data_IF_281471097052
#
_entry.id   IF_281471097052
#
_cell.length_a   1.000
_cell.length_b   1.000
_cell.length_c   1.000
_cell.angle_alpha   90.00
_cell.angle_beta   90.00
_cell.angle_gamma   90.00
#
_symmetry.space_group_name_H-M   'P 1'
#
loop_
_entity.id
_entity.type
_entity.pdbx_description
1 polymer ?
#
# COMPACT_ATOMS: atom_id res chain seq x y z
N UNK A 1 16.48 -12.92 6.89
CA UNK A 1 16.76 -11.45 5.83
C UNK A 1 17.78 -11.78 5.37
N UNK A 2 18.23 -11.66 4.12
CA UNK A 2 19.59 -12.21 3.08
C UNK A 2 20.28 -11.21 3.39
N UNK A 3 21.90 -12.07 3.97
CA UNK A 3 22.63 -11.54 4.68
C UNK A 3 23.71 -10.17 3.63
N UNK A 4 22.92 -9.75 3.01
CA UNK A 4 23.56 -9.37 1.93
C UNK A 4 23.19 -7.56 1.86
N UNK A 5 21.85 -7.42 2.06
CA UNK A 5 20.96 -6.16 1.70
C UNK A 5 21.94 -4.99 2.08
N UNK A 6 21.90 -3.62 1.17
CA UNK A 6 22.66 -2.23 1.83
C UNK A 6 21.95 -1.58 2.17
N UNK A 7 21.62 -0.95 3.10
CA UNK A 7 20.61 0.45 3.37
C UNK A 7 20.43 1.45 2.08
N UNK A 8 19.37 1.37 1.77
CA UNK A 8 18.89 2.58 0.24
C UNK A 8 19.04 1.03 -1.31
N UNK A 9 18.85 0.18 -0.65
CA UNK A 9 18.96 -0.62 -1.71
C UNK A 9 17.33 -1.15 -2.37
N UNK A 10 17.50 -1.40 -3.36
CA UNK A 10 15.36 -1.42 -4.08
C UNK A 10 16.07 -2.56 -4.45
N UNK A 11 15.02 -3.66 -3.78
CA UNK A 11 15.59 -5.66 -4.83
C UNK A 11 14.29 -5.57 -5.24
N UNK A 12 14.20 -6.00 -6.57
CA UNK A 12 13.32 -6.75 -7.82
C UNK A 12 12.64 -7.81 -6.87
N UNK A 13 11.56 -7.54 -6.62
CA UNK A 13 10.71 -9.09 -6.27
C UNK A 13 9.93 -8.86 -6.99
N UNK A 14 9.81 -8.65 -8.52
CA UNK A 14 8.59 -9.00 -9.20
C UNK A 14 8.31 -7.81 -10.36
N UNK A 15 9.03 -6.72 -9.80
CA UNK A 15 8.64 -5.42 -10.98
C UNK A 15 8.97 -5.33 -12.16
N UNK A 16 9.93 -5.92 -12.28
CA UNK A 16 10.58 -5.89 -14.37
C UNK A 16 9.40 -6.91 -14.78
N UNK A 17 8.92 -7.80 -14.28
CA UNK A 17 7.46 -8.13 -14.98
C UNK A 17 6.43 -7.58 -15.46
N UNK A 18 6.15 -6.54 -14.39
CA UNK A 18 5.20 -5.46 -14.79
C UNK A 18 4.55 -5.22 -16.08
N UNK A 19 4.91 -4.82 -16.51
CA UNK A 19 5.00 -4.11 -18.26
C UNK A 19 4.63 -5.23 -18.99
N UNK A 20 4.74 -6.74 -18.70
CA UNK A 20 4.38 -7.70 -19.80
C UNK A 20 3.63 -8.04 -19.24
N UNK A 21 3.20 -7.97 -17.69
CA UNK A 21 2.43 -8.38 -17.13
C UNK A 21 0.55 -7.33 -17.38
N UNK A 22 1.01 -6.41 -17.34
CA UNK A 22 -0.18 -4.94 -17.80
C UNK A 22 -0.81 -4.97 -19.30
N UNK A 23 0.18 -5.85 -20.33
CA UNK A 23 0.07 -6.16 -21.34
C UNK A 23 -1.21 -7.13 -21.61
N UNK A 24 -0.68 -8.12 -20.93
CA UNK A 24 -1.08 -9.22 -21.15
C UNK A 24 -2.74 -8.96 -20.48
N UNK A 25 -2.93 -8.37 -18.94
CA UNK A 25 -4.29 -7.84 -18.99
C UNK A 25 -5.01 -6.87 -19.67
N UNK A 26 -4.29 -6.15 -20.44
CA UNK A 26 -5.35 -4.85 -21.09
C UNK A 26 -6.08 -5.71 -22.38
N UNK A 27 -5.07 -6.60 -22.57
CA UNK A 27 -5.49 -7.49 -24.01
C UNK A 27 -6.94 -8.52 -23.64
N UNK A 28 -6.76 -8.62 -22.15
CA UNK A 28 -7.66 -9.64 -22.08
C UNK A 28 -8.61 -8.66 -20.98
N UNK A 29 -8.88 -7.68 -20.41
CA UNK A 29 -9.77 -6.72 -19.50
C UNK A 29 -10.40 -5.89 -20.88
N UNK A 30 -9.74 -5.68 -21.83
CA UNK A 30 -10.34 -3.94 -22.71
C UNK A 30 -10.14 -4.77 -23.70
N UNK A 31 -9.23 -5.00 -24.73
CA UNK A 31 -9.15 -5.51 -26.38
C UNK A 31 -10.09 -6.64 -26.66
N UNK A 32 -10.28 -7.45 -25.73
CA UNK A 32 -10.77 -8.94 -25.63
C UNK A 32 -12.06 -8.89 -25.45
N UNK A 33 -12.61 -7.97 -24.86
CA UNK A 33 -13.76 -7.74 -23.87
C UNK A 33 -14.98 -7.66 -25.56
N UNK A 34 -15.70 -8.90 -25.27
CA UNK A 34 -16.51 -8.35 -26.39
C UNK A 34 -18.09 -7.68 -26.54
N UNK A 35 -17.93 -6.54 -25.02
CA UNK A 35 -19.22 -5.95 -24.63
C UNK A 35 -19.96 -6.47 -24.03
N UNK A 36 -20.30 -7.49 -23.84
CA UNK A 36 -21.04 -8.10 -22.77
C UNK A 36 -21.12 -7.80 -21.06
N UNK A 37 -19.90 -7.90 -21.14
CA UNK A 37 -19.09 -7.28 -19.87
C UNK A 37 -18.75 -6.30 -20.05
N UNK A 38 -18.64 -5.21 -19.01
CA UNK A 38 -18.16 -3.68 -18.80
C UNK A 38 -16.37 -3.91 -19.18
N UNK A 39 -15.86 -3.06 -19.93
CA UNK A 39 -14.62 -3.09 -20.32
C UNK A 39 -13.91 -2.22 -19.51
N UNK A 40 -12.45 -2.69 -18.75
CA UNK A 40 -11.87 -2.53 -17.78
C UNK A 40 -10.41 -2.23 -18.09
N UNK A 41 -10.03 -1.20 -17.39
CA UNK A 41 -8.43 -1.23 -17.15
C UNK A 41 -7.73 -1.66 -16.07
N UNK A 42 -6.23 -2.38 -16.23
CA UNK A 42 -5.75 -2.63 -15.65
C UNK A 42 -5.58 -1.34 -13.99
N UNK A 43 -5.52 -1.37 -12.72
CA UNK A 43 -5.96 -0.07 -11.95
C UNK A 43 -4.12 0.31 -11.79
N UNK A 44 -2.88 -0.46 -11.73
CA UNK A 44 -1.87 -0.71 -12.10
C UNK A 44 -1.57 0.33 -13.05
N UNK A 45 -2.09 0.43 -14.61
CA UNK A 45 -1.87 1.22 -15.11
C UNK A 45 -2.06 2.65 -15.20
N UNK A 46 -3.09 3.24 -14.05
CA UNK A 46 -3.27 4.42 -13.18
C UNK A 46 -2.15 5.04 -12.44
N UNK A 47 -1.41 4.17 -12.10
CA UNK A 47 0.22 4.22 -11.20
C UNK A 47 1.30 4.13 -12.17
N UNK A 48 1.25 4.11 -13.12
CA UNK A 48 2.62 3.14 -14.48
C UNK A 48 3.05 4.47 -15.15
N UNK A 49 4.55 4.22 -14.98
CA UNK A 49 5.70 6.12 -15.86
C UNK A 49 4.47 7.53 -15.16
N UNK A 50 4.02 7.94 -16.22
CA UNK A 50 3.49 9.31 -16.49
C UNK A 50 2.01 8.95 -15.33
N UNK A 51 1.35 8.09 -15.51
CA UNK A 51 0.83 7.71 -14.09
C UNK A 51 1.18 8.43 -12.81
N UNK A 52 1.74 7.55 -12.23
CA UNK A 52 2.20 8.15 -10.75
C UNK A 52 2.48 9.90 -10.84
N UNK A 53 3.59 9.92 -11.98
CA UNK A 53 3.94 11.66 -11.33
C UNK A 53 2.68 12.34 -11.34
N UNK A 54 1.44 12.34 -12.44
CA UNK A 54 0.17 12.95 -12.10
C UNK A 54 -0.64 12.53 -11.19
N UNK A 55 -0.54 11.46 -10.31
CA UNK A 55 -1.36 11.10 -9.40
C UNK A 55 -0.47 11.87 -7.95
N UNK A 56 1.34 11.92 -8.14
CA UNK A 56 1.74 12.53 -6.92
C UNK A 56 1.24 14.57 -7.14
N UNK A 57 1.00 15.23 -8.19
CA UNK A 57 0.74 16.41 -8.31
C UNK A 57 -0.73 16.55 -7.71
N UNK A 58 -1.87 15.49 -7.90
CA UNK A 58 -3.01 15.46 -7.40
C UNK A 58 -2.97 15.15 -5.87
N UNK A 59 -2.02 14.74 -5.30
CA UNK A 59 -1.24 14.64 -3.91
C UNK A 59 -0.96 16.10 -3.03
N UNK A 60 -0.95 16.85 -3.66
CA UNK A 60 -0.47 18.33 -3.32
C UNK A 60 -1.57 19.63 -3.72
N UNK A 61 -2.74 18.88 -4.72
CA UNK A 61 -4.26 19.81 -4.26
C UNK A 61 -4.78 20.67 -3.06
N UNK A 62 -5.11 21.39 -2.89
CA UNK A 62 -6.08 21.99 -1.78
C UNK A 62 -7.27 20.88 -1.66
N UNK A 63 -7.82 19.92 -2.77
CA UNK A 63 -9.35 19.99 -2.55
C UNK A 63 -9.24 18.00 -2.29
N UNK A 64 -7.57 17.53 -2.36
CA UNK A 64 -7.32 16.59 -2.08
C UNK A 64 -6.77 16.23 -0.88
N UNK A 65 -7.48 16.02 0.21
CA UNK A 65 -7.17 16.13 2.14
C UNK A 65 -6.41 15.49 2.07
N UNK A 66 -6.62 13.73 1.52
CA UNK A 66 -6.22 12.79 2.05
C UNK A 66 -5.01 12.56 2.36
N UNK A 67 -3.85 12.90 1.33
CA UNK A 67 -2.75 13.09 2.00
C UNK A 67 -2.09 13.85 3.21
N UNK A 68 -3.07 15.25 3.14
CA UNK A 68 -2.26 16.61 4.40
C UNK A 68 -3.06 15.41 5.61
N UNK A 69 -4.21 15.21 5.39
CA UNK A 69 -4.77 14.99 6.30
C UNK A 69 -4.31 13.24 7.59
N UNK A 70 -3.61 12.54 6.59
CA UNK A 70 -2.69 11.37 6.61
C UNK A 70 -1.96 11.91 7.39
N UNK A 71 -0.74 12.86 6.91
CA UNK A 71 0.66 13.32 7.15
C UNK A 71 0.42 14.03 8.44
N UNK A 72 -0.75 14.85 8.61
CA UNK A 72 -1.37 14.85 9.85
C UNK A 72 -1.61 14.39 11.32
N UNK A 73 -2.31 13.73 11.29
CA UNK A 73 -2.48 12.12 12.12
C UNK A 73 -1.26 11.93 12.31
N UNK A 74 -0.38 11.02 11.68
CA UNK A 74 0.74 10.93 11.96
C UNK A 74 1.84 11.40 12.60
N UNK A 75 1.83 12.71 12.34
CA UNK A 75 2.56 13.73 12.93
C UNK A 75 1.57 13.87 14.70
N UNK A 76 0.65 14.21 15.28
CA UNK A 76 -0.04 14.33 16.50
C UNK A 76 0.15 12.96 16.99
N UNK A 77 -0.20 11.83 16.19
CA UNK A 77 -0.10 10.72 17.46
C UNK A 77 1.26 9.17 17.28
N UNK A 78 2.13 10.14 16.27
CA UNK A 78 3.19 9.21 15.71
C UNK A 78 3.53 8.82 17.15
N UNK A 79 4.03 9.30 18.19
CA UNK A 79 4.69 8.65 19.69
C UNK A 79 3.78 7.59 19.85
N UNK A 80 2.33 7.85 20.31
CA UNK A 80 1.86 6.53 20.67
C UNK A 80 1.24 5.54 19.78
N UNK A 81 1.44 5.63 17.87
CA UNK A 81 1.56 4.42 17.09
C UNK A 81 2.92 4.05 17.44
N UNK A 82 4.17 5.03 17.61
CA UNK A 82 5.53 4.10 18.06
C UNK A 82 5.56 3.38 19.36
N UNK A 83 4.74 3.73 20.25
CA UNK A 83 4.68 2.74 21.08
C UNK A 83 4.52 1.44 21.18
N UNK A 84 3.59 1.21 19.50
CA UNK A 84 2.78 -0.36 20.03
C UNK A 84 4.23 -1.26 18.30
N UNK A 85 4.88 0.08 18.55
CA UNK A 85 5.78 -0.71 17.24
C UNK A 85 6.65 -1.60 18.28
N UNK A 86 6.94 -3.23 17.97
CA UNK A 86 8.32 -3.81 18.94
C UNK A 86 9.88 -3.46 18.15
N UNK A 87 10.74 -3.51 19.21
CA UNK A 87 12.08 -3.00 19.13
C UNK A 87 12.43 -4.16 18.12
N UNK A 88 13.24 -3.99 16.46
CA UNK A 88 13.89 -4.95 15.85
C UNK A 88 12.91 -5.30 14.83
N UNK A 89 11.41 -4.74 15.13
CA UNK A 89 10.65 -5.01 13.72
C UNK A 89 11.02 -4.95 12.49
N UNK A 90 9.88 -5.49 11.55
CA UNK A 90 10.03 -4.98 10.46
C UNK A 90 8.85 -4.37 9.79
N UNK A 91 8.69 -3.20 9.31
CA UNK A 91 7.75 -2.15 9.02
C UNK A 91 7.71 -2.40 7.13
N UNK A 92 6.61 -2.65 6.64
CA UNK A 92 6.36 -2.54 5.14
C UNK A 92 5.22 -1.93 5.14
N UNK A 93 5.44 -0.89 4.05
CA UNK A 93 4.68 0.37 3.85
C UNK A 93 4.57 -0.08 2.27
N UNK A 94 3.27 -0.94 2.22
CA UNK A 94 2.02 -0.89 0.56
C UNK A 94 1.79 -0.13 0.36
N UNK A 95 2.14 0.10 -1.20
CA UNK A 95 1.98 1.03 -1.64
C UNK A 95 2.57 2.53 -1.18
N UNK A 96 3.80 2.63 -1.00
CA UNK A 96 5.10 3.77 -0.37
C UNK A 96 4.07 5.37 -0.69
N UNK A 97 4.63 4.92 -3.01
CA UNK A 97 3.97 5.68 -3.20
C UNK A 97 4.61 7.25 -2.77
N UNK A 98 3.83 8.47 -2.13
CA UNK A 98 4.93 9.41 -1.38
C UNK A 98 4.99 9.38 -0.27
N UNK A 99 6.69 8.98 -0.27
CA UNK A 99 7.09 8.82 1.21
C UNK A 99 6.86 10.24 1.96
N UNK A 100 6.61 10.99 1.95
CA UNK A 100 5.90 12.16 2.91
C UNK A 100 5.52 11.54 4.34
N UNK A 101 4.99 10.68 3.88
CA UNK A 101 3.33 10.27 4.65
C UNK A 101 3.76 9.39 5.51
N UNK A 102 5.33 8.31 5.48
CA UNK A 102 5.63 7.92 6.48
C UNK A 102 6.96 8.10 7.08
N UNK A 103 7.07 9.89 6.38
CA UNK A 103 8.30 10.51 6.72
C UNK A 103 8.38 10.37 8.40
N UNK A 104 7.33 11.19 8.88
CA UNK A 104 6.91 11.61 10.19
C UNK A 104 7.07 10.90 11.57
N UNK A 105 6.39 9.89 10.98
CA UNK A 105 7.02 8.04 11.93
C UNK A 105 8.08 8.07 11.83
N UNK A 106 9.05 7.57 10.38
CA UNK A 106 9.96 7.38 10.51
C UNK A 106 11.05 8.12 11.20
N UNK A 107 10.33 9.45 11.29
CA UNK A 107 11.58 10.32 12.41
C UNK A 107 11.29 10.34 13.58
N UNK A 108 10.61 9.98 13.81
CA UNK A 108 9.56 9.41 15.56
C UNK A 108 10.38 8.36 15.99
N UNK A 109 10.24 7.18 15.15
CA UNK A 109 11.27 5.99 15.26
C UNK A 109 12.97 6.16 15.45
N UNK A 110 13.01 7.08 14.84
CA UNK A 110 14.78 7.62 14.82
C UNK A 110 14.78 8.29 16.26
N UNK A 111 14.22 8.92 16.22
CA UNK A 111 14.38 10.39 17.85
C UNK A 111 14.06 9.09 18.98
N UNK A 112 13.42 8.44 19.07
CA UNK A 112 12.71 7.32 20.19
C UNK A 112 14.21 6.04 20.32
N UNK A 113 14.87 6.03 19.28
CA UNK A 113 15.96 5.41 18.97
C UNK A 113 15.34 3.77 19.10
N UNK A 114 14.18 3.77 18.20
CA UNK A 114 13.50 2.45 18.28
C UNK A 114 14.33 1.64 16.88
N UNK A 115 15.28 0.42 17.40
CA UNK A 115 15.90 0.23 15.64
C UNK A 115 14.42 -0.97 15.20
N UNK A 116 14.54 -0.43 13.97
CA UNK A 116 13.39 -1.20 13.18
C UNK A 116 14.29 -1.22 11.30
N UNK A 117 13.80 -2.32 10.83
CA UNK A 117 13.81 -2.32 9.25
C UNK A 117 12.30 -1.32 8.60
N UNK A 118 12.99 -0.37 7.32
CA UNK A 118 11.28 -0.34 6.91
C UNK A 118 11.78 -0.27 5.31
N UNK A 119 10.59 -1.43 4.70
CA UNK A 119 10.59 -2.06 3.38
C UNK A 119 9.66 -1.01 2.92
N UNK A 120 9.67 -0.09 2.19
CA UNK A 120 9.04 0.76 1.32
C UNK A 120 9.05 -0.57 0.41
N UNK A 121 7.27 -0.34 -0.46
CA UNK A 121 6.85 -1.47 -1.54
C UNK A 121 6.09 -0.45 -2.59
N UNK A 122 6.22 -0.56 -3.44
CA UNK A 122 5.67 0.20 -4.84
C UNK A 122 6.37 -0.31 -6.24
N UNK A 123 5.32 -0.22 -7.14
CA UNK A 123 5.27 -0.58 -8.35
C UNK A 123 6.35 0.01 -9.00
N UNK A 124 6.76 1.24 -9.07
CA UNK A 124 7.84 2.15 -9.51
C UNK A 124 9.28 2.34 -9.06
N UNK A 125 10.00 1.44 -9.54
CA UNK A 125 11.63 1.39 -9.53
C UNK A 125 12.05 2.69 -9.42
N UNK A 126 11.88 4.01 -10.45
CA UNK A 126 12.54 5.32 -10.15
C UNK A 126 11.86 6.25 -8.95
N UNK A 127 10.53 5.34 -8.41
CA UNK A 127 10.35 6.26 -7.15
C UNK A 127 10.98 6.25 -5.96
N UNK A 128 10.98 4.47 -5.91
CA UNK A 128 11.77 3.77 -4.91
C UNK A 128 12.79 4.28 -4.82
N UNK A 129 14.17 4.71 -6.18
CA UNK A 129 15.38 4.50 -5.87
C UNK A 129 15.54 5.95 -5.67
N UNK A 130 14.66 6.99 -5.89
CA UNK A 130 14.69 8.58 -5.08
C UNK A 130 14.48 8.16 -3.76
N UNK A 131 13.21 7.54 -3.54
CA UNK A 131 13.07 7.64 -2.12
C UNK A 131 13.97 7.09 -1.31
N UNK A 132 14.65 5.83 -1.34
CA UNK A 132 15.72 5.58 -0.95
C UNK A 132 17.45 6.31 -1.16
N UNK A 133 17.62 7.25 -2.36
CA UNK A 133 18.66 8.06 -1.78
C UNK A 133 18.22 8.93 -1.06
N UNK A 134 17.29 9.59 -0.70
CA UNK A 134 16.64 10.30 0.28
C UNK A 134 16.79 10.33 1.52
N UNK A 135 16.24 8.68 2.13
CA UNK A 135 15.92 8.15 3.44
C UNK A 135 17.38 7.39 3.86
N UNK A 136 18.34 7.05 2.69
CA UNK A 136 19.58 6.03 2.95
C UNK A 136 20.42 6.51 4.53
N UNK A 137 20.79 7.83 4.48
CA UNK A 137 21.55 8.77 5.25
C UNK A 137 21.08 9.02 6.22
N UNK A 138 19.99 8.91 6.17
CA UNK A 138 19.06 10.22 7.00
C UNK A 138 18.62 9.58 8.56
N UNK A 139 18.70 8.23 8.76
CA UNK A 139 18.60 7.27 9.72
C UNK A 139 20.05 6.52 10.48
N UNK A 140 19.80 6.37 11.74
CA UNK A 140 20.74 5.72 12.53
C UNK A 140 20.13 4.33 13.07
N UNK A 141 18.87 4.33 13.60
CA UNK A 141 17.89 3.16 14.00
C UNK A 141 17.19 2.65 13.05
N UNK A 142 16.56 3.53 12.23
CA UNK A 142 15.54 3.21 11.19
C UNK A 142 16.82 2.57 9.96
N UNK A 143 16.61 1.42 9.41
CA UNK A 143 17.10 0.96 8.11
C UNK A 143 16.38 0.71 6.65
N UNK A 144 16.76 1.61 5.93
CA UNK A 144 15.28 1.56 4.95
C UNK A 144 15.84 0.93 3.47
N UNK A 145 14.79 0.11 2.95
CA UNK A 145 14.87 -0.40 1.74
C UNK A 145 13.98 -0.32 0.90
N UNK A 146 13.77 -0.54 -0.39
CA UNK A 146 12.65 -0.55 -1.83
C UNK A 146 12.40 -2.40 -1.91
N UNK A 147 11.55 -2.40 -1.92
CA UNK A 147 10.76 -3.50 -2.77
C UNK A 147 9.95 -3.08 -4.11
N UNK A 148 10.59 -3.51 -5.42
CA UNK A 148 9.80 -2.99 -6.40
C UNK A 148 9.35 -4.37 -7.01
N UNK A 149 7.91 -3.90 -7.07
CA UNK A 149 6.84 -5.09 -6.89
C UNK A 149 5.57 -4.72 -6.94
N UNK A 150 4.31 -5.66 -7.34
CA UNK A 150 3.11 -5.75 -6.82
C UNK A 150 2.71 -5.46 -5.61
N UNK A 151 1.42 -5.22 -5.12
CA UNK A 151 1.34 -6.04 -3.70
C UNK A 151 1.20 -7.48 -3.42
N UNK A 152 0.71 -8.26 -4.71
CA UNK A 152 1.15 -10.10 -4.68
C UNK A 152 2.43 -10.22 -4.65
N UNK A 153 3.31 -9.42 -5.61
CA UNK A 153 4.73 -9.94 -5.40
C UNK A 153 4.93 -9.70 -3.54
N UNK A 154 4.62 -8.60 -3.03
CA UNK A 154 5.33 -8.08 -1.82
C UNK A 154 4.94 -9.19 -0.53
N UNK A 155 3.46 -9.85 -1.34
CA UNK A 155 2.75 -10.68 -0.07
C UNK A 155 3.55 -11.73 -0.14
N UNK A 156 3.98 -11.94 -1.92
CA UNK A 156 4.70 -13.89 -1.94
C UNK A 156 6.13 -13.46 -1.40
N UNK A 157 7.01 -12.33 -0.96
CA UNK A 157 8.29 -11.69 -0.64
C UNK A 157 8.24 -11.84 0.84
N UNK A 158 7.35 -11.35 1.48
CA UNK A 158 6.63 -11.74 2.82
C UNK A 158 7.02 -13.13 3.26
N UNK A 159 6.30 -14.15 2.35
CA UNK A 159 6.39 -15.10 3.05
C UNK A 159 7.70 -15.99 3.59
N UNK A 160 8.55 -15.77 2.13
CA UNK A 160 10.09 -16.05 1.79
C UNK A 160 10.70 -15.86 2.70
N UNK A 161 10.83 -14.32 3.95
CA UNK A 161 11.44 -13.91 4.30
C UNK A 161 11.48 -14.47 5.69
N UNK A 162 12.68 -15.46 5.98
CA UNK A 162 12.61 -15.92 7.30
C UNK A 162 12.77 -14.56 8.53
N UNK A 163 12.02 -14.90 9.32
CA UNK A 163 12.15 -13.75 10.36
C UNK A 163 12.24 -14.95 11.28
N UNK A 164 14.14 -14.20 12.19
CA UNK A 164 14.55 -15.33 12.40
C UNK A 164 13.80 -15.74 14.06
N UNK A 165 13.85 -16.69 13.99
CA UNK A 165 13.10 -17.26 15.41
C UNK A 165 14.52 -17.31 16.47
N UNK A 166 13.45 -16.90 17.74
CA UNK A 166 14.00 -16.70 18.77
C UNK A 166 15.35 -18.25 19.49
N UNK A 167 16.65 -17.52 19.52
CA UNK A 167 17.27 -18.47 20.97
C UNK A 167 16.17 -18.44 22.09
N UNK A 168 15.83 -19.76 22.26
CA UNK A 168 15.35 -20.09 23.73
C UNK A 168 16.24 -19.33 24.27
N UNK A 169 15.64 -18.69 25.40
CA UNK A 169 16.33 -18.55 26.92
C UNK A 169 16.22 -16.83 27.39
N UNK A 170 15.72 -16.03 27.23
CA UNK A 170 15.85 -14.70 27.82
C UNK A 170 14.51 -14.09 27.88
N UNK A 171 13.86 -13.74 29.24
CA UNK A 171 12.85 -13.58 29.37
C UNK A 171 12.10 -11.89 29.30
N UNK A 172 12.07 -11.61 28.02
CA UNK A 172 10.93 -10.72 27.59
C UNK A 172 10.98 -11.56 26.05
N UNK A 173 9.58 -11.39 25.91
CA UNK A 173 9.09 -11.41 24.90
C UNK A 173 9.01 -9.82 23.72
N UNK A 174 9.74 -10.77 23.21
CA UNK A 174 9.90 -9.50 21.51
C UNK A 174 9.97 -10.71 20.12
N UNK A 175 8.20 -11.36 20.00
CA UNK A 175 7.99 -11.68 18.38
C UNK A 175 8.56 -10.49 17.43
N UNK A 176 9.68 -10.64 16.51
CA UNK A 176 9.73 -9.82 15.35
C UNK A 176 8.13 -9.34 14.95
N UNK A 177 7.58 -9.08 15.68
CA UNK A 177 5.87 -8.17 14.41
C UNK A 177 6.27 -7.80 12.77
N UNK A 178 5.82 -8.01 12.47
CA UNK A 178 5.40 -7.08 11.22
C UNK A 178 4.94 -6.21 11.17
N UNK A 179 5.09 -5.15 11.04
CA UNK A 179 4.02 -3.87 10.89
C UNK A 179 3.83 -4.04 9.11
N UNK A 180 2.26 -3.50 8.96
CA UNK A 180 1.85 -3.25 7.47
C UNK A 180 1.49 -2.01 7.50
N UNK A 181 1.94 -0.79 7.09
CA UNK A 181 1.67 0.43 6.91
C UNK A 181 0.75 0.30 5.05
N UNK A 182 -0.21 0.83 5.32
CA UNK A 182 -1.02 1.11 3.41
C UNK A 182 -2.62 1.62 4.04
N UNK A 183 -3.36 1.76 2.43
CA UNK A 183 -4.34 2.32 2.12
C UNK A 183 -4.88 0.76 1.92
N UNK A 184 -5.47 0.18 2.41
CA UNK A 184 -6.75 -1.44 1.84
C UNK A 184 -7.59 -0.65 0.78
N UNK A 185 -7.42 -0.82 -0.52
CA UNK A 185 -8.39 -0.85 -1.46
C UNK A 185 -9.48 -1.40 -1.03
N UNK A 186 -11.13 -1.48 -1.12
CA UNK A 186 -12.32 -2.72 -1.05
C UNK A 186 -11.94 -3.93 -1.69
N UNK A 187 -11.17 -3.64 -3.15
CA UNK A 187 -11.44 -5.00 -3.58
C UNK A 187 -10.35 -6.07 -3.06
N UNK A 188 -9.60 -5.17 -2.39
CA UNK A 188 -8.70 -6.10 -1.80
C UNK A 188 -9.76 -6.57 -0.55
N UNK A 189 -10.30 -6.42 0.29
CA UNK A 189 -11.82 -7.05 0.84
C UNK A 189 -11.63 -8.71 0.57
N UNK A 190 -12.43 -8.94 -1.09
CA UNK A 190 -12.60 -9.72 -1.33
C UNK A 190 -11.79 -10.68 -1.73
N UNK A 191 -10.39 -10.01 -2.03
CA UNK A 191 -9.39 -10.60 -2.57
C UNK A 191 -8.32 -11.30 -1.53
N UNK A 192 -8.24 -10.44 -0.30
CA UNK A 192 -7.42 -10.40 0.49
C UNK A 192 -7.66 -11.21 1.70
N UNK A 193 -9.30 -11.25 1.90
CA UNK A 193 -9.79 -12.33 3.49
C UNK A 193 -9.63 -13.58 3.34
N UNK A 194 -9.40 -14.05 2.07
CA UNK A 194 -8.24 -15.32 2.26
C UNK A 194 -7.17 -15.44 2.49
N UNK A 195 -6.81 -14.52 2.44
CA UNK A 195 -5.03 -14.41 2.16
C UNK A 195 -4.13 -13.83 3.13
N UNK A 196 -5.31 -12.92 4.19
CA UNK A 196 -3.75 -12.66 5.10
C UNK A 196 -3.82 -13.59 6.45
N UNK A 197 -5.10 -14.40 6.19
CA UNK A 197 -5.42 -15.62 6.83
C UNK A 197 -3.94 -17.03 6.84
N UNK A 198 -4.09 -16.62 5.62
CA UNK A 198 -1.99 -17.38 5.05
C UNK A 198 -1.02 -16.59 5.44
N UNK A 199 -0.95 -15.47 5.80
CA UNK A 199 -0.01 -14.66 5.98
C UNK A 199 0.00 -14.88 7.67
N UNK A 200 -1.04 -15.15 8.27
CA UNK A 200 -0.83 -14.75 10.02
C UNK A 200 -0.60 -15.95 10.47
N UNK A 201 0.79 -16.65 10.29
CA UNK A 201 1.50 -17.56 10.54
C UNK A 201 2.48 -17.12 11.87
N UNK A 202 2.31 -15.61 12.40
CA UNK A 202 3.43 -14.76 13.37
C UNK A 202 2.69 -13.88 13.67
N UNK A 203 3.04 -13.42 14.96
CA UNK A 203 2.09 -12.01 15.84
C UNK A 203 2.79 -10.96 14.00
N UNK A 204 1.58 -10.60 13.30
CA UNK A 204 1.87 -9.58 12.46
C UNK A 204 0.69 -8.58 13.00
N UNK A 205 1.22 -7.15 12.93
CA UNK A 205 -0.04 -6.12 12.82
C UNK A 205 0.09 -5.02 11.74
N UNK A 206 -0.98 -4.43 11.46
CA UNK A 206 -1.14 -3.29 10.61
C UNK A 206 -1.31 -2.07 10.78
N UNK A 207 -0.90 -1.02 10.35
CA UNK A 207 -1.40 0.46 10.40
C UNK A 207 -2.01 0.75 9.26
N UNK A 208 -3.76 0.68 9.34
CA UNK A 208 -4.45 1.11 7.87
C UNK A 208 -5.04 2.50 7.44
N UNK A 209 -4.90 3.04 6.92
CA UNK A 209 -5.50 4.55 6.55
C UNK A 209 -6.53 4.80 5.79
N UNK A 210 -7.68 5.44 6.52
CA UNK A 210 -8.62 5.03 5.55
C UNK A 210 -9.69 6.70 5.70
N UNK A 211 -10.37 7.25 4.77
CA UNK A 211 -10.81 8.57 4.59
C UNK A 211 -12.74 7.81 4.60
N UNK A 212 -13.27 9.40 5.32
CA UNK A 212 -14.66 9.00 4.96
C UNK A 212 -15.65 9.92 4.18
N UNK A 213 -15.76 8.78 3.48
CA UNK A 213 -17.24 9.56 2.28
C UNK A 213 -18.20 8.93 1.63
N UNK A 214 -19.40 8.83 2.01
CA UNK A 214 -20.46 8.03 1.86
C UNK A 214 -20.75 7.60 0.37
N UNK A 215 -19.53 7.65 -0.66
CA UNK A 215 -19.86 7.38 -2.04
C UNK A 215 -18.16 7.03 -2.51
N UNK A 216 -18.22 5.84 -3.24
CA UNK A 216 -17.09 5.41 -3.67
C UNK A 216 -16.49 6.68 -4.99
N UNK A 217 -15.30 7.00 -5.31
CA UNK A 217 -14.88 7.54 -5.87
C UNK A 217 -14.71 6.65 -7.34
N UNK A 218 -15.19 6.72 -8.44
CA UNK A 218 -14.47 6.26 -9.62
C UNK A 218 -14.35 6.76 -10.43
N UNK A 219 -13.13 6.44 -11.24
CA UNK A 219 -12.68 7.09 -12.78
C UNK A 219 -12.85 6.46 -13.48
N UNK A 220 -13.65 6.66 -14.87
CA UNK A 220 -14.19 6.01 -15.81
C UNK A 220 -13.81 7.00 -17.16
N UNK A 221 -13.72 6.02 -18.27
CA UNK A 221 -13.35 7.09 -19.58
C UNK A 221 -14.89 6.68 -20.65
N UNK A 222 -15.28 7.84 -20.96
CA UNK A 222 -16.75 8.12 -21.47
C UNK A 222 -16.46 7.99 -22.84
N UNK A 223 -16.32 7.12 -23.68
CA UNK A 223 -16.38 7.45 -25.46
C UNK A 223 -17.15 8.30 -25.34
N UNK A 224 -17.05 9.79 -26.40
CA UNK A 224 -17.90 10.56 -26.49
C UNK A 224 -18.00 10.82 -28.15
N UNK A 225 -17.55 9.41 -28.66
CA UNK A 225 -17.87 9.15 -30.27
C UNK A 225 -16.89 7.50 -30.24
N UNK A 226 -17.54 7.30 -31.77
CA UNK A 226 -16.66 5.97 -31.68
C UNK A 226 -15.19 6.01 -32.19
N UNK A 227 -14.42 5.19 -31.48
CA UNK A 227 -13.38 4.67 -31.62
C UNK A 227 -12.74 3.35 -32.24
N UNK A 228 -12.17 3.50 -33.41
CA UNK A 228 -11.93 2.32 -34.17
C UNK A 228 -9.92 2.14 -33.93
N UNK A 229 -9.57 0.99 -33.42
CA UNK A 229 -8.40 0.62 -33.83
C UNK A 229 -7.82 -0.41 -34.51
N UNK A 230 -7.95 -0.59 -35.67
CA UNK A 230 -7.65 -1.95 -36.58
C UNK A 230 -6.29 -2.54 -36.31
N UNK A 231 -5.57 -1.65 -35.61
CA UNK A 231 -4.80 -2.74 -35.29
C UNK A 231 -4.58 -3.57 -34.28
N UNK A 232 -5.58 -3.29 -33.33
CA UNK A 232 -5.77 -4.32 -32.49
C UNK A 232 -7.12 -5.02 -32.21
N UNK A 233 -7.87 -4.54 -33.51
CA UNK A 233 -8.90 -5.56 -33.66
C UNK A 233 -10.28 -4.43 -32.68
N UNK A 234 -9.46 -2.98 -32.23
CA UNK A 234 -10.36 -3.06 -31.42
C UNK A 234 -11.78 -1.36 -31.63
N UNK A 235 -12.99 -1.77 -31.40
CA UNK A 235 -14.08 -0.63 -31.63
C UNK A 235 -14.72 -0.62 -30.16
N UNK A 236 -14.70 0.84 -29.96
CA UNK A 236 -15.31 1.35 -28.66
C UNK A 236 -16.59 2.33 -28.97
N UNK A 237 -17.68 2.04 -28.87
CA UNK A 237 -19.12 2.35 -29.52
C UNK A 237 -18.87 4.04 -28.45
N UNK A 238 -19.90 4.85 -28.87
CA UNK A 238 -20.10 6.13 -28.91
C UNK A 238 -20.57 5.73 -27.66
N UNK A 239 -20.78 6.49 -26.36
CA UNK A 239 -21.74 6.12 -25.17
C UNK A 239 -21.00 5.01 -23.82
N UNK A 240 -19.94 4.15 -24.93
CA UNK A 240 -19.21 3.27 -23.66
C UNK A 240 -18.65 3.97 -22.82
N UNK A 241 -18.82 3.46 -21.17
CA UNK A 241 -18.29 4.16 -20.36
C UNK A 241 -17.20 2.54 -19.76
N UNK A 242 -15.94 3.12 -19.50
CA UNK A 242 -15.17 2.11 -19.25
C UNK A 242 -14.13 1.99 -18.21
N UNK A 243 -14.35 1.40 -17.12
CA UNK A 243 -14.44 1.29 -15.74
C UNK A 243 -12.49 1.52 -15.82
N UNK A 244 -12.07 2.28 -14.90
CA UNK A 244 -10.74 2.36 -14.69
C UNK A 244 -10.12 2.05 -13.18
N UNK A 245 -10.49 3.29 -12.27
CA UNK A 245 -10.18 3.32 -10.66
C UNK A 245 -11.09 3.24 -10.13
N UNK A 246 -11.09 2.99 -9.07
CA UNK A 246 -12.43 3.00 -8.09
C UNK A 246 -11.55 3.36 -6.63
N UNK A 247 -12.53 3.89 -5.43
CA UNK A 247 -11.93 4.22 -4.17
C UNK A 247 -12.95 4.37 -3.29
N UNK A 248 -13.50 3.16 -2.37
CA UNK A 248 -14.37 3.11 -1.58
C UNK A 248 -13.99 3.78 -0.22
N UNK A 249 -14.58 4.59 0.34
CA UNK A 249 -14.05 5.45 1.40
C UNK A 249 -15.62 4.47 2.47
N UNK A 250 -14.88 4.59 3.55
CA UNK A 250 -15.59 3.63 4.96
C UNK A 250 -15.61 4.47 6.35
N UNK A 251 -16.56 4.98 6.89
CA UNK A 251 -16.65 5.32 8.33
C UNK A 251 -16.21 4.01 9.24
N UNK A 252 -15.68 4.35 10.53
CA UNK A 252 -15.04 3.72 11.34
C UNK A 252 -15.63 2.54 11.70
N UNK A 253 -16.66 2.46 11.96
CA UNK A 253 -17.80 1.10 12.00
C UNK A 253 -18.28 0.03 11.00
N UNK A 254 -18.18 0.47 9.79
CA UNK A 254 -17.64 -0.54 8.89
C UNK A 254 -16.11 -1.10 8.99
N UNK A 255 -15.63 0.04 8.99
CA UNK A 255 -14.46 -1.14 9.34
C UNK A 255 -14.08 -1.67 10.23
N UNK A 256 -14.56 -1.55 12.10
CA UNK A 256 -14.04 -2.50 12.45
C UNK A 256 -15.15 -3.78 12.34
N UNK A 257 -16.40 -3.61 11.72
CA UNK A 257 -16.87 -5.27 11.06
C UNK A 257 -16.33 -5.85 10.10
N UNK A 258 -15.37 -5.09 9.22
CA UNK A 258 -14.45 -5.44 7.91
C UNK A 258 -13.14 -6.02 8.74
N UNK A 259 -12.61 -5.71 9.61
CA UNK A 259 -11.86 -6.25 10.29
C UNK A 259 -11.92 -7.28 11.02
N UNK A 260 -13.25 -7.53 11.72
CA UNK A 260 -13.96 -8.42 12.45
C UNK A 260 -14.18 -9.84 11.59
N UNK A 261 -14.97 -9.90 10.54
CA UNK A 261 -14.94 -10.59 9.50
C UNK A 261 -13.83 -10.96 8.71
N UNK A 262 -12.88 -10.45 8.63
CA UNK A 262 -11.47 -10.77 8.02
C UNK A 262 -10.72 -12.27 9.30
N UNK A 263 -10.91 -11.73 10.17
CA UNK A 263 -10.12 -12.42 11.84
C UNK A 263 -9.09 -11.61 11.82
N UNK A 264 -9.38 -10.37 11.99
CA UNK A 264 -8.28 -9.43 12.42
C UNK A 264 -8.95 -9.09 13.72
N UNK A 265 -8.24 -8.88 14.95
CA UNK A 265 -8.58 -8.09 15.90
C UNK A 265 -7.86 -6.12 15.92
N UNK A 266 -9.01 -5.75 15.93
CA UNK A 266 -8.49 -4.15 16.65
C UNK A 266 -7.88 -3.72 17.59
N UNK A 267 -6.83 -2.99 17.52
CA UNK A 267 -5.96 -2.64 18.90
C UNK A 267 -5.56 -1.52 19.54
N UNK A 268 -5.79 -0.45 18.41
CA UNK A 268 -6.24 0.90 18.52
C UNK A 268 -6.96 1.49 17.11
N UNK A 269 -7.31 2.80 17.59
CA UNK A 269 -7.38 3.50 16.42
C UNK A 269 -7.58 5.36 16.34
N UNK A 270 -6.14 6.16 15.56
CA UNK A 270 -6.56 7.21 15.71
C UNK A 270 -7.27 8.24 14.44
N UNK A 271 -8.21 9.21 14.83
CA UNK A 271 -8.62 10.67 13.74
C UNK A 271 -7.46 12.01 13.69
N UNK A 272 -7.20 12.12 12.30
CA UNK A 272 -6.77 13.40 11.82
C UNK A 272 -7.67 14.32 12.29
N UNK A 273 -6.66 15.20 13.26
CA UNK A 273 -7.14 16.54 13.67
C UNK A 273 -7.98 17.18 12.39
N UNK A 274 -7.52 17.29 11.20
CA UNK A 274 -8.07 17.70 10.40
C UNK A 274 -9.19 17.77 9.65
N UNK A 275 -9.53 16.21 9.50
CA UNK A 275 -10.93 16.22 8.77
C UNK A 275 -11.17 14.31 9.20
N UNK A 276 -11.81 13.85 8.10
CA UNK A 276 -12.06 12.76 8.41
C UNK A 276 -11.48 11.61 8.15
N UNK A 277 -10.19 11.58 8.23
CA UNK A 277 -8.91 10.77 8.57
C UNK A 277 -8.74 9.38 9.47
N UNK A 278 -8.98 8.52 9.03
CA UNK A 278 -8.41 7.45 10.71
C UNK A 278 -7.30 6.55 10.19
N UNK A 279 -6.43 6.52 11.24
CA UNK A 279 -5.49 5.41 11.18
C UNK A 279 -5.65 4.07 12.53
N UNK A 280 -5.77 3.10 12.00
CA UNK A 280 -6.37 1.74 12.69
C UNK A 280 -4.97 0.79 12.91
N UNK A 281 -4.43 0.29 14.00
CA UNK A 281 -3.92 -0.86 14.25
C UNK A 281 -4.44 -2.22 14.51
N UNK A 282 -4.22 -2.99 13.88
CA UNK A 282 -4.59 -3.97 13.63
C UNK A 282 -3.85 -5.27 13.98
N UNK A 283 -4.04 -6.61 14.54
CA UNK A 283 -3.67 -7.76 14.35
C UNK A 283 -4.26 -8.99 14.04
N UNK A 284 -3.16 -10.02 13.82
CA UNK A 284 -3.95 -11.21 13.30
C UNK A 284 -4.62 -11.81 15.01
N UNK A 285 -6.05 -12.60 14.87
CA UNK A 285 -6.36 -12.99 15.85
C UNK A 285 -5.61 -14.44 16.47
#
# INVERSE_FOLDING_TARGET
MPSSLRVGEVLDIGGSGLGDSLKVKLKEDFISSDGKSSRSFPTELFYYGLGLQLWNQVCWLADYHQTRDEISLLECHGAAICEEIPLGCTIVDMGSGDIRKPACLLQQLESLRIPVSYFALDISRDALEESMTYLANRYQHVKCYGLWGTFEDGRQWLRSVDTPKRPRGTGKNVSRIRWCLGKLHPQWFSYSTISWKRLAQTEERGLMGVSVRDSPHKFSLLATKDVDCPDLGLHVGEGEVIEFFGSWKYGPDIMKMQFEQSGMMLKGWWASPLGEFYQYLISCA
#
